data_IF_128867801671
#
_entry.id   IF_128867801671
#
_cell.length_a   1.000
_cell.length_b   1.000
_cell.length_c   1.000
_cell.angle_alpha   90.00
_cell.angle_beta   90.00
_cell.angle_gamma   90.00
#
_symmetry.space_group_name_H-M   'P 1'
#
loop_
_entity.id
_entity.type
_entity.pdbx_description
1 polymer ?
#
# COMPACT_ATOMS: atom_id res chain seq x y z
N UNK A 1 12.83 0.37 -24.09
CA UNK A 1 12.01 -0.73 -24.18
C UNK A 1 12.59 -1.60 -23.39
N UNK A 2 12.68 -0.48 -21.64
CA UNK A 2 12.55 -1.17 -20.89
C UNK A 2 11.60 -1.26 -19.45
N UNK A 3 12.35 -1.43 -18.49
CA UNK A 3 11.47 -1.90 -17.10
C UNK A 3 10.12 -0.94 -16.68
N UNK A 4 9.12 -0.52 -17.15
CA UNK A 4 8.24 -0.08 -16.90
C UNK A 4 7.68 -0.17 -15.63
N UNK A 5 8.03 -1.37 -14.93
CA UNK A 5 7.27 -1.36 -14.10
C UNK A 5 7.99 -1.15 -12.58
N UNK A 6 7.29 -0.53 -11.27
CA UNK A 6 7.73 -0.73 -10.24
C UNK A 6 6.54 -1.07 -9.37
N UNK A 7 7.46 -2.17 -8.59
CA UNK A 7 6.49 -2.51 -7.54
C UNK A 7 6.93 -1.77 -5.97
N UNK A 8 5.99 -1.26 -4.95
CA UNK A 8 5.93 -0.94 -3.71
C UNK A 8 5.19 -1.30 -2.87
N UNK A 9 5.70 -1.69 -2.15
CA UNK A 9 5.41 -2.72 -0.41
C UNK A 9 5.45 -1.24 0.07
N UNK A 10 4.50 -1.22 0.96
CA UNK A 10 4.52 -0.31 1.91
C UNK A 10 4.68 -1.50 3.33
N UNK A 11 5.63 -0.95 4.00
CA UNK A 11 6.62 -1.87 4.80
C UNK A 11 5.61 -2.10 6.25
N UNK A 12 5.87 -2.69 6.75
CA UNK A 12 6.48 -3.99 6.65
C UNK A 12 5.48 -4.94 5.93
N UNK A 13 4.42 -5.23 6.29
CA UNK A 13 3.15 -6.15 5.80
C UNK A 13 3.49 -6.23 4.18
N UNK A 14 3.37 -5.06 3.44
CA UNK A 14 3.22 -5.20 1.79
C UNK A 14 4.64 -6.22 1.55
N UNK A 15 5.52 -6.30 2.40
CA UNK A 15 6.72 -7.25 1.90
C UNK A 15 6.48 -8.77 0.97
N UNK A 16 5.41 -9.06 1.89
CA UNK A 16 5.32 -10.68 1.47
C UNK A 16 4.31 -10.38 0.09
N UNK A 17 3.47 -9.60 -0.02
CA UNK A 17 3.03 -9.08 -1.65
C UNK A 17 3.91 -9.03 -2.36
N UNK A 18 5.04 -7.94 -1.97
CA UNK A 18 6.13 -7.81 -3.11
C UNK A 18 7.09 -9.01 -3.32
N UNK A 19 6.84 -10.22 -2.87
CA UNK A 19 7.64 -11.44 -3.20
C UNK A 19 6.66 -11.69 -4.26
N UNK A 20 5.19 -12.51 -3.92
CA UNK A 20 4.27 -12.76 -4.70
C UNK A 20 4.30 -12.11 -6.27
N UNK A 21 4.37 -10.79 -6.05
CA UNK A 21 4.05 -10.05 -7.27
C UNK A 21 5.61 -10.12 -8.15
N UNK A 22 6.15 -10.33 -7.82
CA UNK A 22 7.93 -10.04 -8.29
C UNK A 22 8.44 -11.48 -8.99
N UNK A 23 7.64 -12.72 -8.11
CA UNK A 23 7.69 -14.08 -8.91
C UNK A 23 6.76 -13.94 -10.35
N UNK A 24 5.53 -12.94 -10.72
CA UNK A 24 4.54 -12.72 -11.40
C UNK A 24 5.61 -11.78 -12.49
N UNK A 25 6.45 -11.23 -11.84
CA UNK A 25 7.14 -10.01 -12.43
C UNK A 25 8.39 -9.96 -12.36
N UNK A 26 9.21 -10.57 -12.96
CA UNK A 26 11.26 -10.42 -11.96
C UNK A 26 11.62 -9.09 -13.17
N UNK A 27 10.80 -8.79 -14.16
CA UNK A 27 11.42 -7.86 -14.42
C UNK A 27 11.34 -6.38 -14.60
N UNK A 28 10.47 -6.32 -12.97
CA UNK A 28 9.87 -5.10 -11.96
C UNK A 28 11.10 -4.42 -11.80
N UNK A 29 11.09 -3.27 -11.16
CA UNK A 29 11.91 -3.14 -10.34
C UNK A 29 11.40 -2.36 -8.74
N UNK A 30 11.88 -2.36 -7.56
CA UNK A 30 10.94 -2.76 -6.44
C UNK A 30 12.13 -1.07 -5.94
N UNK A 31 11.04 -0.09 -4.87
CA UNK A 31 11.01 0.21 -3.73
C UNK A 31 10.65 0.05 -2.69
N UNK A 32 10.87 0.85 -1.88
CA UNK A 32 10.05 0.45 -0.66
C UNK A 32 9.82 1.97 -0.13
N UNK A 33 8.67 1.97 0.54
CA UNK A 33 7.84 2.93 1.91
C UNK A 33 7.84 2.71 2.72
N UNK A 34 8.64 2.90 4.07
CA UNK A 34 8.14 2.54 5.42
C UNK A 34 7.30 3.75 6.05
N UNK A 35 5.95 2.86 7.10
CA UNK A 35 5.11 3.75 7.71
C UNK A 35 5.15 3.09 8.59
N UNK A 36 5.05 3.93 9.35
CA UNK A 36 4.34 3.63 11.20
C UNK A 36 3.59 4.41 11.76
N UNK A 37 2.25 4.72 12.63
CA UNK A 37 1.43 4.74 13.12
C UNK A 37 2.14 5.61 14.43
N UNK A 38 2.07 7.12 13.99
CA UNK A 38 2.74 7.87 15.24
C UNK A 38 1.22 8.10 16.35
N UNK A 39 1.61 8.67 17.48
CA UNK A 39 0.79 8.86 18.72
C UNK A 39 -0.50 9.36 18.12
N UNK A 40 -0.41 10.26 17.47
CA UNK A 40 -1.91 11.21 16.92
C UNK A 40 -2.48 9.94 15.85
N UNK A 41 -2.20 8.40 15.27
CA UNK A 41 -2.43 7.24 14.55
C UNK A 41 -2.30 7.98 13.43
N UNK A 42 -1.94 8.90 12.97
CA UNK A 42 -1.21 9.35 11.65
C UNK A 42 0.17 8.80 11.02
N UNK A 43 0.07 8.55 9.24
CA UNK A 43 1.43 7.90 9.67
C UNK A 43 2.19 8.61 9.39
N UNK A 44 3.44 8.11 9.52
CA UNK A 44 4.80 8.67 9.87
C UNK A 44 5.75 8.01 9.16
N UNK A 45 6.08 8.93 7.64
CA UNK A 45 7.34 8.05 6.87
C UNK A 45 8.55 8.00 8.05
N UNK A 46 9.23 6.78 7.52
CA UNK A 46 10.46 6.47 8.63
C UNK A 46 11.46 6.52 7.21
N UNK A 47 11.11 5.60 6.10
CA UNK A 47 11.62 5.20 4.90
C UNK A 47 11.16 5.71 3.57
N UNK A 48 11.97 6.27 2.45
CA UNK A 48 11.81 5.88 1.38
C UNK A 48 12.77 5.74 0.30
N UNK A 49 12.69 4.12 0.01
CA UNK A 49 13.81 3.92 -1.29
C UNK A 49 13.22 3.72 -2.16
N UNK A 50 13.09 4.47 -3.43
CA UNK A 50 12.81 4.25 -4.75
C UNK A 50 13.49 4.44 -5.69
N UNK A 51 13.55 3.76 -7.01
CA UNK A 51 14.25 3.95 -8.26
C UNK A 51 13.79 5.37 -8.41
N UNK A 52 15.81 5.71 -9.20
CA UNK A 52 15.78 7.16 -9.07
C UNK A 52 15.18 8.02 -10.62
N UNK A 53 14.17 7.31 -11.36
CA UNK A 53 13.49 7.23 -12.51
C UNK A 53 12.06 7.03 -12.14
N UNK A 54 10.61 7.58 -11.53
CA UNK A 54 9.63 6.93 -11.54
C UNK A 54 9.39 7.39 -12.93
N UNK A 55 9.04 8.53 -13.15
CA UNK A 55 8.39 9.23 -14.29
C UNK A 55 7.98 8.64 -15.66
N UNK A 56 6.94 7.91 -16.16
CA UNK A 56 6.31 7.45 -17.47
C UNK A 56 6.97 5.95 -16.36
N UNK A 57 6.71 5.39 -15.77
CA UNK A 57 6.52 4.03 -15.01
C UNK A 57 5.14 3.89 -14.37
N UNK A 58 4.85 2.77 -14.70
CA UNK A 58 3.37 2.13 -13.96
C UNK A 58 4.04 1.60 -12.37
N UNK A 59 2.82 1.73 -11.35
CA UNK A 59 3.29 1.96 -10.10
C UNK A 59 2.41 0.71 -9.29
N UNK A 60 2.58 -0.15 -9.02
CA UNK A 60 2.31 -1.47 -7.97
C UNK A 60 2.57 -0.77 -6.66
N UNK A 61 1.64 -0.02 -5.97
CA UNK A 61 1.57 -0.09 -4.62
C UNK A 61 0.92 -1.07 -3.98
N UNK A 62 1.67 -1.66 -3.47
CA UNK A 62 0.77 -2.76 -2.17
C UNK A 62 0.92 -2.55 -0.77
N UNK A 63 0.14 -3.17 0.03
CA UNK A 63 -0.33 -3.11 1.63
C UNK A 63 -1.04 -4.38 1.27
N UNK A 64 -1.24 -5.65 2.25
CA UNK A 64 -2.41 -6.41 2.55
C UNK A 64 -3.62 -5.95 3.22
N UNK A 65 -3.32 -5.05 3.97
CA UNK A 65 -4.75 -4.58 4.60
C UNK A 65 -4.78 -2.60 4.50
N UNK A 66 -5.93 -2.58 4.15
CA UNK A 66 -6.80 -1.43 3.44
C UNK A 66 -7.41 -1.55 4.90
N UNK A 67 -7.32 -1.07 5.88
CA UNK A 67 -8.26 -0.90 7.63
C UNK A 67 -8.83 0.59 7.16
N UNK A 68 -8.28 1.83 8.02
CA UNK A 68 -8.23 2.66 7.74
C UNK A 68 -7.76 3.94 6.37
N UNK A 69 -7.52 3.19 5.88
CA UNK A 69 -6.95 3.89 4.47
C UNK A 69 -6.03 5.08 4.47
N UNK A 70 -5.30 5.36 5.66
CA UNK A 70 -4.20 6.83 6.07
C UNK A 70 -2.93 6.03 5.77
N UNK A 71 -2.17 4.72 5.81
CA UNK A 71 -1.65 4.56 5.36
C UNK A 71 -1.72 4.53 3.89
N UNK A 72 -2.06 4.17 2.94
CA UNK A 72 -2.38 4.21 1.57
C UNK A 72 -2.07 5.18 1.00
N UNK A 73 -2.83 6.21 2.08
CA UNK A 73 -3.32 7.63 1.35
C UNK A 73 -1.97 8.41 1.45
N UNK A 74 -1.24 8.38 2.45
CA UNK A 74 0.06 8.82 2.37
C UNK A 74 1.16 8.51 1.59
N UNK A 75 1.02 6.96 1.60
CA UNK A 75 2.02 6.45 0.24
C UNK A 75 1.80 7.16 -0.79
N UNK A 76 0.90 6.97 -1.04
CA UNK A 76 0.42 7.68 -2.84
C UNK A 76 0.87 9.48 -2.81
N UNK A 77 0.38 10.00 -1.79
CA UNK A 77 1.17 11.36 -1.53
C UNK A 77 2.60 11.33 -1.69
N UNK A 78 3.29 10.80 -1.02
CA UNK A 78 4.78 10.60 -1.11
C UNK A 78 4.99 10.41 -2.77
N UNK A 79 4.66 9.52 -3.22
CA UNK A 79 4.52 8.84 -5.12
C UNK A 79 4.41 10.15 -5.99
N UNK A 80 2.79 11.22 -5.70
CA UNK A 80 2.84 12.40 -6.44
C UNK A 80 3.81 13.35 -5.92
N UNK A 81 4.43 13.74 -4.33
CA UNK A 81 5.25 14.79 -4.69
C UNK A 81 6.84 14.42 -5.24
N UNK A 82 6.91 12.78 -5.63
CA UNK A 82 7.97 12.42 -6.59
C UNK A 82 7.68 12.36 -8.45
N UNK A 83 6.50 12.90 -8.43
CA UNK A 83 6.18 13.31 -10.02
C UNK A 83 5.46 12.02 -10.56
N UNK A 84 5.21 10.81 -9.91
CA UNK A 84 4.64 9.74 -10.07
C UNK A 84 2.88 10.32 -10.47
N UNK A 85 2.37 9.94 -11.62
CA UNK A 85 1.04 10.58 -12.13
C UNK A 85 0.16 9.73 -11.30
N UNK A 86 -0.92 10.10 -11.13
CA UNK A 86 -2.06 9.15 -10.28
C UNK A 86 -2.43 8.03 -11.28
N UNK A 87 -2.62 8.28 -12.34
CA UNK A 87 -2.93 7.56 -13.45
C UNK A 87 -2.26 6.46 -14.21
N UNK A 88 -1.12 6.39 -13.52
CA UNK A 88 -0.13 5.72 -13.26
C UNK A 88 0.32 4.43 -11.64
N UNK A 89 -0.73 4.95 -10.94
CA UNK A 89 -0.65 4.00 -9.54
C UNK A 89 -1.62 3.35 -9.79
N UNK A 90 -1.38 1.76 -9.51
CA UNK A 90 -2.09 1.12 -8.93
C UNK A 90 -2.24 0.80 -7.29
N UNK A 91 -2.95 0.59 -6.53
CA UNK A 91 -2.90 0.12 -5.55
C UNK A 91 -3.32 -1.02 -5.17
N UNK A 92 -2.85 -2.30 -4.53
CA UNK A 92 -3.69 -3.50 -4.57
C UNK A 92 -3.64 -3.59 -3.09
N UNK A 93 -4.65 -4.26 -1.83
CA UNK A 93 -4.54 -4.66 -0.98
C UNK A 93 -5.23 -6.29 -1.46
N UNK A 94 -5.12 -7.24 0.01
CA UNK A 94 -5.97 -8.67 0.12
C UNK A 94 -6.94 -8.48 0.60
N UNK A 95 -7.26 -7.50 2.17
CA UNK A 95 -8.49 -7.45 2.62
C UNK A 95 -8.54 -6.00 3.17
N UNK A 96 -9.63 -5.47 2.89
CA UNK A 96 -9.95 -4.35 3.17
C UNK A 96 -10.97 -4.18 3.72
N UNK A 97 -11.71 -3.05 4.46
CA UNK A 97 -12.68 -2.23 5.45
C UNK A 97 -13.47 -1.13 4.45
N UNK A 98 -14.73 -1.20 4.63
CA UNK A 98 -15.84 -0.05 4.07
C UNK A 98 -14.74 1.14 3.57
N UNK A 99 -14.79 1.93 5.58
CA UNK A 99 -13.99 2.80 5.65
C UNK A 99 -12.65 3.12 5.20
N UNK A 100 -11.83 2.00 4.82
CA UNK A 100 -10.50 2.41 3.97
C UNK A 100 -10.85 2.54 2.83
N UNK A 101 -11.52 2.01 2.17
CA UNK A 101 -11.55 2.25 0.64
C UNK A 101 -12.41 3.35 0.68
N UNK A 102 -13.79 4.02 1.30
CA UNK A 102 -14.33 5.04 1.26
C UNK A 102 -12.92 6.37 1.52
N UNK A 103 -12.36 6.46 2.69
CA UNK A 103 -10.90 7.17 2.63
C UNK A 103 -9.97 7.21 1.56
N UNK A 104 -9.51 6.22 0.71
CA UNK A 104 -8.90 6.39 -0.22
C UNK A 104 -9.23 6.73 -1.46
N UNK A 105 -10.23 6.14 -1.64
CA UNK A 105 -11.26 6.64 -3.13
C UNK A 105 -11.62 8.10 -2.81
N UNK A 106 -11.96 8.75 -1.39
CA UNK A 106 -12.04 10.33 -1.75
C UNK A 106 -10.56 10.78 -1.72
N UNK A 107 -9.67 10.72 -1.07
CA UNK A 107 -8.24 11.21 -1.12
C UNK A 107 -7.94 10.85 -2.61
N UNK A 108 -7.91 9.90 -3.23
CA UNK A 108 -7.49 9.87 -4.53
C UNK A 108 -8.49 8.89 -5.46
N UNK A 109 -9.29 9.40 -6.45
CA UNK A 109 -10.41 8.78 -6.87
C UNK A 109 -9.85 8.76 -8.63
N UNK A 110 -9.04 8.91 -8.85
CA UNK A 110 -8.45 8.77 -10.07
C UNK A 110 -7.48 7.51 -10.35
N UNK A 111 -7.16 7.13 -8.62
CA UNK A 111 -6.25 5.73 -8.65
C UNK A 111 -7.20 4.60 -8.45
N UNK A 112 -7.09 3.81 -9.54
CA UNK A 112 -7.08 2.38 -9.14
C UNK A 112 -6.77 1.54 -8.31
N UNK A 113 -7.81 1.01 -7.52
CA UNK A 113 -7.74 0.37 -6.44
C UNK A 113 -8.49 -1.03 -6.81
N UNK A 114 -7.42 -2.31 -6.02
CA UNK A 114 -8.18 -3.68 -6.32
C UNK A 114 -7.80 -4.24 -4.93
N UNK A 115 -8.89 -4.42 -4.39
CA UNK A 115 -8.87 -5.60 -3.23
C UNK A 115 -9.64 -7.50 -3.58
N UNK A 116 -8.90 -7.78 -2.53
CA UNK A 116 -9.29 -9.57 -2.85
C UNK A 116 -10.26 -9.48 -1.43
N UNK A 117 -11.13 -9.08 -0.54
CA UNK A 117 -11.91 -8.95 -0.18
C UNK A 117 -12.29 -7.92 0.76
N UNK A 118 -13.34 -7.52 0.64
CA UNK A 118 -14.30 -6.56 1.19
C UNK A 118 -14.79 -6.82 2.40
N UNK A 119 -14.28 -6.69 3.54
CA UNK A 119 -14.82 -7.26 4.61
C UNK A 119 -16.10 -6.13 5.51
N UNK A 120 -16.58 -6.65 6.74
CA UNK A 120 -17.65 -5.82 7.25
C UNK A 120 -17.70 -4.31 7.44
N UNK A 121 -16.65 -4.17 8.49
CA UNK A 121 -16.27 -2.84 9.22
C UNK A 121 -14.98 -2.79 10.01
N UNK A 122 -14.46 -1.75 10.37
CA UNK A 122 -13.31 -1.99 11.26
C UNK A 122 -14.10 -1.92 12.27
N UNK A 123 -13.57 -2.24 13.57
CA UNK A 123 -13.58 -2.48 15.18
C UNK A 123 -13.03 -1.18 16.22
N UNK A 124 -13.00 -1.28 16.95
CA UNK A 124 -13.09 0.03 18.27
C UNK A 124 -11.22 0.36 17.74
N UNK A 125 -10.56 -0.48 17.85
CA UNK A 125 -8.85 -0.50 17.71
C UNK A 125 -8.79 -0.23 16.32
N UNK A 126 -9.29 -0.19 15.12
CA UNK A 126 -9.02 -0.36 13.53
C UNK A 126 -8.96 -1.45 13.27
N UNK A 127 -9.16 -2.36 13.97
CA UNK A 127 -9.01 -3.60 13.03
C UNK A 127 -10.23 -4.08 12.17
N UNK A 128 -9.86 -4.97 10.41
CA UNK A 128 -10.65 -5.32 9.80
C UNK A 128 -11.60 -6.81 10.74
N UNK A 129 -13.00 -6.39 10.63
CA UNK A 129 -13.97 -7.44 10.69
C UNK A 129 -14.36 -8.08 9.49
N UNK A 130 -14.96 -9.25 9.75
CA UNK A 130 -13.49 -10.27 10.30
C UNK A 130 -12.28 -10.60 10.27
N UNK A 131 -12.06 -9.71 9.09
CA UNK A 131 -10.38 -9.69 9.04
C UNK A 131 -9.67 -10.71 9.87
N UNK A 132 -8.39 -10.65 9.99
CA UNK A 132 -7.35 -11.33 10.49
C UNK A 132 -5.68 -10.69 10.98
N UNK A 133 -6.53 -9.61 11.96
CA UNK A 133 -5.26 -8.73 12.98
C UNK A 133 -4.38 -8.35 12.36
N UNK A 134 -3.17 -7.91 13.00
CA UNK A 134 -2.19 -7.33 12.19
C UNK A 134 -1.21 -8.38 11.35
N UNK A 135 -1.30 -8.07 10.31
CA UNK A 135 -1.10 -8.52 9.00
C UNK A 135 1.05 -8.79 9.41
N UNK A 136 1.38 -7.53 9.80
CA UNK A 136 2.95 -7.33 9.80
C UNK A 136 3.34 -8.66 10.83
N UNK A 137 2.33 -8.17 12.01
CA UNK A 137 3.22 -9.08 13.07
C UNK A 137 2.60 -10.44 12.79
N UNK A 138 1.63 -11.21 12.09
CA UNK A 138 1.88 -12.22 11.71
C UNK A 138 2.60 -12.87 10.65
N UNK A 139 3.28 -11.99 9.91
CA UNK A 139 3.91 -12.31 9.12
C UNK A 139 5.47 -12.68 9.58
N UNK A 140 5.46 -11.91 10.41
CA UNK A 140 6.83 -11.47 11.20
C UNK A 140 7.12 -12.38 12.34
N UNK A 141 5.62 -12.43 12.80
CA UNK A 141 5.73 -13.26 14.27
C UNK A 141 6.51 -12.53 15.41
N UNK A 142 5.99 -11.48 15.23
CA UNK A 142 6.53 -9.95 16.36
C UNK A 142 5.33 -10.07 17.08
N UNK A 143 4.30 -10.76 17.51
CA UNK A 143 3.34 -10.90 18.83
C UNK A 143 2.99 -11.78 19.05
#
# INVERSE_FOLDING_TARGET
KGKKLVIIPILRAGLGMSEGLMDLMPSARVGHIGLYRGPDHKPVEYLVKLPSKLEGRRVILCDPMLATGNSAVAAVDTLLKRGVKPKDITFVALVSAPEGVETFQKAHPEIELYVASLDEKLNKDAYILPGLGDAGDRIFGTK
#
